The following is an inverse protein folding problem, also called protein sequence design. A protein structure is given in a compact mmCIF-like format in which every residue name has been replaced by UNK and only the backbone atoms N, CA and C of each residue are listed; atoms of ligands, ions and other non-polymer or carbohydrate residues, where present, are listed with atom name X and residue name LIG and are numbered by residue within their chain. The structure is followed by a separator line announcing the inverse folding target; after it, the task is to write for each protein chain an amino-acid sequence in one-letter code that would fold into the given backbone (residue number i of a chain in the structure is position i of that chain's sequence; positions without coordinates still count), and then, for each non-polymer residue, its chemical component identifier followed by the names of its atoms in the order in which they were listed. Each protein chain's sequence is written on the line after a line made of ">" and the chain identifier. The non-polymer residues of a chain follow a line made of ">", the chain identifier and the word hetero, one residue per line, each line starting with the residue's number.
data_IF_765153432438
#
_entry.id   IF_765153432438
#
_cell.length_a   1.000
_cell.length_b   1.000
_cell.length_c   1.000
_cell.angle_alpha   90.00
_cell.angle_beta   90.00
_cell.angle_gamma   90.00
#
_symmetry.space_group_name_H-M   'P 1'
#
loop_
_entity.id
_entity.type
_entity.pdbx_description
1 polymer ?
#
# COMPACT_ATOMS: atom_id res chain seq x y z
N UNK A 1 -121.28 25.64 -82.79
CA UNK A 1 -119.78 25.40 -82.09
C UNK A 1 -119.52 24.90 -80.37
N UNK A 2 -120.83 24.91 -79.94
CA UNK A 2 -120.78 24.82 -78.71
C UNK A 2 -120.36 22.96 -78.30
N UNK A 3 -120.91 22.24 -79.17
CA UNK A 3 -120.77 20.46 -78.57
C UNK A 3 -119.39 19.76 -79.54
N UNK A 4 -118.43 20.72 -80.11
CA UNK A 4 -116.87 20.56 -80.30
C UNK A 4 -116.34 20.78 -78.40
N UNK A 5 -117.04 21.66 -78.29
CA UNK A 5 -116.32 22.12 -76.92
C UNK A 5 -116.75 21.03 -75.63
N UNK A 6 -117.97 20.54 -75.57
CA UNK A 6 -118.21 19.37 -74.57
C UNK A 6 -117.86 18.12 -75.14
N UNK A 7 -117.07 17.57 -75.68
CA UNK A 7 -116.09 16.61 -76.50
C UNK A 7 -115.19 16.80 -75.89
N UNK A 8 -114.69 17.73 -76.39
CA UNK A 8 -112.82 17.98 -75.84
C UNK A 8 -112.98 18.47 -74.42
N UNK A 9 -113.94 18.90 -73.57
CA UNK A 9 -114.01 18.77 -72.07
C UNK A 9 -114.48 17.39 -71.42
N UNK A 10 -114.59 16.87 -72.55
CA UNK A 10 -115.11 15.19 -71.74
C UNK A 10 -113.89 14.25 -71.96
N UNK A 11 -113.28 14.30 -73.06
CA UNK A 11 -111.81 13.86 -73.35
C UNK A 11 -110.58 13.98 -72.63
N UNK A 12 -111.10 15.41 -71.94
CA UNK A 12 -109.66 15.90 -71.27
C UNK A 12 -109.83 15.65 -69.68
N UNK A 13 -111.04 15.24 -69.25
CA UNK A 13 -111.74 14.76 -67.95
C UNK A 13 -111.14 13.47 -67.82
N UNK A 14 -111.29 12.86 -68.98
CA UNK A 14 -110.96 11.15 -69.19
C UNK A 14 -109.62 11.33 -69.07
N UNK A 15 -108.65 11.96 -69.90
CA UNK A 15 -106.97 11.84 -69.12
C UNK A 15 -106.93 12.23 -68.37
N UNK A 16 -107.66 13.41 -67.35
CA UNK A 16 -106.90 13.62 -65.98
C UNK A 16 -107.40 12.37 -65.41
N UNK A 17 -108.63 11.60 -65.27
CA UNK A 17 -108.80 10.22 -64.85
C UNK A 17 -107.94 9.43 -64.27
N UNK A 18 -107.71 9.30 -66.02
CA UNK A 18 -106.55 7.96 -66.46
C UNK A 18 -105.40 8.46 -66.26
N UNK A 19 -104.77 10.07 -65.94
CA UNK A 19 -103.57 10.24 -65.21
C UNK A 19 -103.57 10.04 -63.82
N UNK A 20 -104.63 10.48 -63.23
CA UNK A 20 -104.46 9.94 -61.97
C UNK A 20 -104.61 8.94 -61.56
N UNK A 21 -105.10 7.49 -61.91
CA UNK A 21 -105.31 6.14 -62.21
C UNK A 21 -104.14 5.73 -62.12
N UNK A 22 -103.07 6.13 -63.54
CA UNK A 22 -101.87 6.06 -63.41
C UNK A 22 -100.89 6.42 -62.02
N UNK A 23 -100.86 7.84 -62.10
CA UNK A 23 -100.58 8.09 -61.18
C UNK A 23 -100.55 7.37 -59.35
N UNK A 24 -101.69 6.74 -59.41
CA UNK A 24 -101.83 5.92 -58.13
C UNK A 24 -101.51 4.67 -58.26
N UNK A 25 -101.41 4.25 -59.48
CA UNK A 25 -100.84 2.84 -59.36
C UNK A 25 -99.32 3.07 -59.47
N UNK A 26 -98.94 4.15 -59.64
CA UNK A 26 -97.15 4.45 -60.01
C UNK A 26 -97.08 4.49 -58.16
N UNK A 27 -97.62 5.81 -57.68
CA UNK A 27 -97.78 5.51 -55.68
C UNK A 27 -97.99 4.35 -55.20
N UNK A 28 -98.35 3.78 -55.43
CA UNK A 28 -98.44 2.17 -54.75
C UNK A 28 -97.58 1.46 -55.15
N UNK A 29 -96.59 1.40 -56.58
CA UNK A 29 -95.25 0.52 -56.72
C UNK A 29 -94.34 1.20 -55.76
N UNK A 30 -94.39 2.41 -55.79
CA UNK A 30 -93.53 3.55 -55.04
C UNK A 30 -93.26 3.04 -53.26
N UNK A 31 -94.53 3.21 -52.83
CA UNK A 31 -94.52 2.83 -51.56
C UNK A 31 -94.41 0.80 -51.36
N UNK A 32 -94.62 0.17 -52.28
CA UNK A 32 -93.92 -1.17 -52.05
C UNK A 32 -92.83 -1.35 -52.20
N UNK A 33 -92.26 -0.22 -52.80
CA UNK A 33 -90.27 -0.29 -53.54
C UNK A 33 -89.91 0.24 -52.19
N UNK A 34 -90.71 1.05 -51.37
CA UNK A 34 -90.27 2.09 -50.39
C UNK A 34 -89.86 1.03 -49.04
N UNK A 35 -90.97 -0.03 -48.97
CA UNK A 35 -91.51 -0.83 -47.76
C UNK A 35 -89.90 -1.88 -48.12
N UNK A 36 -90.02 -2.44 -49.00
CA UNK A 36 -88.76 -3.40 -49.45
C UNK A 36 -87.78 -2.68 -48.89
N UNK A 37 -87.47 -1.55 -49.55
CA UNK A 37 -86.06 -0.98 -49.18
C UNK A 37 -85.93 -0.58 -47.53
N UNK A 38 -86.95 -0.59 -46.78
CA UNK A 38 -86.86 -0.29 -45.63
C UNK A 38 -86.39 -1.48 -44.95
N UNK A 39 -86.87 -3.22 -45.61
CA UNK A 39 -86.95 -4.19 -44.71
C UNK A 39 -85.78 -4.41 -45.22
N UNK A 40 -85.24 -4.43 -46.19
CA UNK A 40 -83.81 -4.35 -46.68
C UNK A 40 -82.54 -3.84 -45.38
N UNK A 41 -83.10 -2.51 -45.68
CA UNK A 41 -82.28 -1.19 -44.34
C UNK A 41 -82.40 -1.95 -43.38
N UNK A 42 -83.31 -2.39 -42.61
CA UNK A 42 -83.33 -3.23 -41.41
C UNK A 42 -82.83 -4.58 -41.03
N UNK A 43 -82.57 -5.60 -42.38
CA UNK A 43 -82.02 -6.51 -42.40
C UNK A 43 -80.25 -6.36 -42.15
N UNK A 44 -79.84 -5.25 -42.91
CA UNK A 44 -78.39 -4.82 -43.18
C UNK A 44 -78.06 -4.11 -41.91
N UNK A 45 -78.86 -3.10 -41.19
CA UNK A 45 -78.30 -2.61 -39.71
C UNK A 45 -78.27 -4.39 -39.11
N UNK A 46 -79.18 -4.92 -38.80
CA UNK A 46 -78.98 -6.24 -38.11
C UNK A 46 -77.57 -6.53 -38.24
N UNK A 47 -77.48 -6.93 -39.16
CA UNK A 47 -75.76 -7.89 -40.00
C UNK A 47 -74.93 -7.13 -39.56
N UNK A 48 -74.53 -5.57 -39.62
CA UNK A 48 -73.59 -5.13 -39.13
C UNK A 48 -73.59 -5.07 -37.50
N UNK A 49 -74.08 -4.75 -36.67
CA UNK A 49 -74.67 -4.75 -35.52
C UNK A 49 -73.89 -6.50 -35.04
N UNK A 50 -74.47 -7.28 -35.67
CA UNK A 50 -74.01 -8.51 -35.40
C UNK A 50 -72.20 -8.97 -35.45
N UNK A 51 -72.25 -8.29 -36.82
CA UNK A 51 -70.59 -8.21 -37.48
C UNK A 51 -69.94 -7.06 -36.26
N UNK A 52 -69.80 -6.21 -35.76
CA UNK A 52 -69.65 -5.62 -35.05
C UNK A 52 -69.50 -6.63 -33.54
N UNK A 53 -70.50 -6.74 -33.21
CA UNK A 53 -70.24 -7.62 -31.46
C UNK A 53 -69.54 -8.94 -31.48
N UNK A 54 -69.47 -9.14 -33.30
CA UNK A 54 -68.21 -10.59 -33.40
C UNK A 54 -67.00 -10.12 -33.30
N UNK A 55 -66.92 -8.68 -33.98
CA UNK A 55 -65.24 -8.43 -34.05
C UNK A 55 -65.05 -7.61 -32.79
N UNK A 56 -65.79 -7.25 -31.59
CA UNK A 56 -65.64 -6.50 -30.75
C UNK A 56 -64.35 -7.91 -30.02
N UNK A 57 -63.06 -7.06 -29.50
CA UNK A 57 -62.16 -7.99 -28.70
C UNK A 57 -62.89 -8.30 -27.82
N UNK A 58 -62.86 -9.81 -27.54
CA UNK A 58 -63.30 -10.59 -26.17
C UNK A 58 -62.63 -9.95 -25.22
N UNK A 59 -63.60 -9.66 -24.05
CA UNK A 59 -62.91 -9.12 -22.52
C UNK A 59 -61.73 -9.90 -22.08
N UNK A 60 -61.63 -10.84 -22.16
CA UNK A 60 -60.25 -11.67 -21.79
C UNK A 60 -58.97 -11.15 -22.96
N UNK A 61 -59.26 -10.77 -23.93
CA UNK A 61 -58.24 -10.30 -24.87
C UNK A 61 -57.80 -8.78 -24.27
N UNK A 62 -58.39 -8.13 -23.80
CA UNK A 62 -58.85 -6.72 -23.24
C UNK A 62 -57.75 -6.78 -21.99
N UNK A 63 -58.56 -7.76 -21.23
CA UNK A 63 -57.39 -7.77 -19.57
C UNK A 63 -56.42 -8.17 -19.80
N UNK A 64 -55.87 -9.31 -20.91
CA UNK A 64 -54.52 -9.50 -21.61
C UNK A 64 -53.88 -8.33 -21.65
N UNK A 65 -54.16 -7.93 -22.66
CA UNK A 65 -53.42 -6.38 -23.58
C UNK A 65 -53.65 -5.34 -21.97
N UNK A 66 -54.24 -5.01 -20.87
CA UNK A 66 -53.80 -4.18 -20.17
C UNK A 66 -52.57 -4.77 -19.17
N UNK A 67 -52.91 -6.22 -18.71
CA UNK A 67 -52.18 -6.39 -18.31
C UNK A 67 -50.51 -6.40 -18.55
N UNK A 68 -50.64 -6.60 -19.80
CA UNK A 68 -49.27 -6.71 -20.79
C UNK A 68 -48.92 -5.38 -20.86
N UNK A 69 -50.00 -3.92 -20.80
CA UNK A 69 -49.40 -2.76 -20.28
C UNK A 69 -49.16 -2.48 -19.32
N UNK A 70 -49.82 -2.31 -17.75
CA UNK A 70 -49.01 -2.30 -16.70
C UNK A 70 -47.66 -2.78 -16.72
N UNK A 71 -47.65 -4.52 -16.96
CA UNK A 71 -46.00 -5.19 -17.19
C UNK A 71 -44.97 -4.38 -17.85
N UNK A 72 -45.03 -3.91 -19.28
CA UNK A 72 -44.54 -2.85 -20.09
C UNK A 72 -44.20 -1.75 -19.17
N UNK A 73 -45.13 -0.77 -18.04
CA UNK A 73 -45.13 0.01 -17.56
C UNK A 73 -44.37 -0.11 -16.46
N UNK A 74 -44.20 -0.97 -15.63
CA UNK A 74 -43.40 -1.56 -14.70
C UNK A 74 -41.49 -2.07 -15.11
N UNK A 75 -41.69 -2.29 -16.04
CA UNK A 75 -40.28 -2.70 -17.18
C UNK A 75 -39.33 -1.17 -17.35
N UNK A 76 -40.27 -0.22 -17.63
CA UNK A 76 -39.70 0.98 -17.93
C UNK A 76 -39.19 1.82 -16.84
N UNK A 77 -39.94 1.29 -15.87
CA UNK A 77 -39.26 2.34 -14.56
C UNK A 77 -38.42 1.80 -14.03
N UNK A 78 -38.52 0.13 -13.74
CA UNK A 78 -37.41 -0.37 -13.64
C UNK A 78 -36.37 0.03 -14.25
N UNK A 79 -36.08 -0.07 -15.77
CA UNK A 79 -35.27 0.41 -16.32
C UNK A 79 -34.50 1.95 -16.23
N UNK A 80 -35.66 2.82 -15.92
CA UNK A 80 -35.49 4.20 -15.58
C UNK A 80 -34.55 4.29 -14.06
N UNK A 81 -34.81 3.32 -13.48
CA UNK A 81 -34.26 3.54 -11.77
C UNK A 81 -32.98 2.86 -11.77
N UNK A 82 -32.97 1.77 -13.00
CA UNK A 82 -31.53 1.17 -13.03
C UNK A 82 -30.37 2.50 -13.44
N UNK A 83 -30.71 3.27 -14.62
CA UNK A 83 -29.91 4.14 -15.36
C UNK A 83 -29.87 5.34 -14.33
N UNK A 84 -30.45 5.67 -13.17
CA UNK A 84 -30.23 6.76 -12.71
C UNK A 84 -28.96 6.17 -11.34
N UNK A 85 -29.52 4.64 -10.80
CA UNK A 85 -28.65 4.07 -10.50
C UNK A 85 -27.34 4.25 -10.89
N UNK A 86 -26.83 3.79 -11.91
CA UNK A 86 -25.62 3.73 -12.75
C UNK A 86 -25.28 5.01 -12.89
N UNK A 87 -26.08 6.15 -13.50
CA UNK A 87 -25.31 7.61 -13.52
C UNK A 87 -25.02 8.30 -12.32
N UNK A 88 -25.91 7.92 -10.66
CA UNK A 88 -25.18 7.72 -9.82
C UNK A 88 -24.03 7.28 -9.40
N UNK A 89 -23.88 6.04 -9.58
CA UNK A 89 -22.35 5.51 -9.40
C UNK A 89 -21.39 6.13 -10.21
N UNK A 90 -21.56 6.54 -11.38
CA UNK A 90 -20.37 6.66 -12.26
C UNK A 90 -20.07 7.95 -11.64
N UNK A 91 -21.35 9.32 -11.52
CA UNK A 91 -20.78 10.48 -10.65
C UNK A 91 -20.49 10.10 -8.98
N UNK A 92 -20.27 9.00 -8.34
CA UNK A 92 -19.48 8.65 -7.25
C UNK A 92 -18.07 8.35 -7.41
N UNK A 93 -18.08 7.57 -8.79
CA UNK A 93 -16.63 7.02 -8.96
C UNK A 93 -15.60 8.03 -9.68
N UNK A 94 -16.28 9.39 -10.36
CA UNK A 94 -15.76 10.25 -11.07
C UNK A 94 -15.21 11.03 -9.40
N UNK A 95 -16.07 11.47 -8.52
CA UNK A 95 -15.77 12.13 -7.54
C UNK A 95 -14.56 11.70 -6.41
N UNK A 96 -14.98 10.54 -6.54
CA UNK A 96 -13.58 9.13 -6.14
C UNK A 96 -12.22 9.52 -6.94
N UNK A 97 -12.64 10.00 -7.76
CA UNK A 97 -10.55 9.48 -9.07
C UNK A 97 -9.91 11.17 -8.75
N UNK A 98 -10.17 12.08 -8.18
CA UNK A 98 -9.16 13.17 -7.83
C UNK A 98 -8.91 12.81 -6.47
N UNK A 99 -9.68 12.21 -5.26
CA UNK A 99 -9.06 12.06 -3.96
C UNK A 99 -8.10 10.75 -4.26
N UNK A 100 -8.19 9.76 -4.60
CA UNK A 100 -7.39 8.87 -5.44
C UNK A 100 -6.00 8.94 -6.54
N UNK A 101 -6.45 10.12 -7.16
CA UNK A 101 -4.53 10.82 -7.46
C UNK A 101 -4.24 11.34 -6.73
N UNK A 102 -4.35 12.06 -5.82
CA UNK A 102 -3.61 13.10 -4.58
C UNK A 102 -3.02 11.99 -3.76
N UNK A 103 -4.45 10.87 -3.15
CA UNK A 103 -3.40 10.26 -2.57
C UNK A 103 -2.05 9.26 -3.23
N UNK A 104 -2.41 8.72 -3.96
CA UNK A 104 -1.12 8.23 -4.97
C UNK A 104 -0.10 9.18 -5.37
N UNK A 105 0.06 10.41 -5.58
CA UNK A 105 1.07 11.04 -5.46
C UNK A 105 1.74 11.24 -4.04
N UNK A 106 0.65 11.24 -3.06
CA UNK A 106 1.23 11.42 -1.85
C UNK A 106 2.46 9.95 -1.55
N UNK A 107 1.28 9.25 -1.74
CA UNK A 107 1.88 7.74 -1.44
C UNK A 107 3.39 7.78 -2.21
N UNK A 108 3.28 8.06 -3.48
CA UNK A 108 4.74 8.14 -4.15
C UNK A 108 6.07 8.89 -3.72
N UNK A 109 5.36 10.15 -3.14
CA UNK A 109 6.81 11.34 -2.71
C UNK A 109 7.15 10.93 -1.25
N UNK A 110 6.24 9.91 -0.41
CA UNK A 110 6.70 9.24 1.02
C UNK A 110 7.70 8.48 0.49
N UNK A 111 7.53 7.22 -0.63
CA UNK A 111 8.39 6.35 -0.86
C UNK A 111 9.37 7.29 -1.20
N UNK A 112 9.99 7.79 -2.30
CA UNK A 112 10.91 8.83 -1.95
C UNK A 112 11.85 9.01 -0.74
N UNK A 113 11.11 9.77 0.00
CA UNK A 113 11.50 10.25 1.36
C UNK A 113 11.90 9.44 2.20
N UNK A 114 11.58 7.66 2.08
CA UNK A 114 11.35 6.79 3.17
C UNK A 114 13.20 5.98 2.67
N UNK A 115 13.03 6.31 0.71
CA UNK A 115 14.12 6.08 0.23
C UNK A 115 15.24 6.45 0.63
N UNK A 116 15.18 8.08 0.65
CA UNK A 116 16.78 8.88 1.13
C UNK A 116 16.56 8.79 2.86
N UNK A 117 15.76 8.43 3.37
CA UNK A 117 16.08 8.18 4.87
C UNK A 117 16.83 7.17 5.37
N UNK A 118 16.63 5.86 4.69
CA UNK A 118 17.22 4.89 4.34
C UNK A 118 18.59 5.08 4.02
N UNK A 119 18.94 5.80 3.33
CA UNK A 119 20.49 6.00 2.30
C UNK A 119 20.89 6.55 3.52
N UNK A 120 20.33 8.03 4.28
CA UNK A 120 21.16 8.22 5.48
C UNK A 120 21.53 8.00 6.46
N UNK A 121 20.52 6.51 6.88
CA UNK A 121 20.38 5.98 7.97
C UNK A 121 21.65 4.75 7.58
N UNK A 122 22.13 4.52 6.45
CA UNK A 122 23.06 3.86 6.30
C UNK A 122 24.06 3.99 6.45
N UNK A 123 24.33 5.51 5.69
CA UNK A 123 25.42 6.47 5.84
C UNK A 123 25.84 6.66 7.44
N UNK A 124 24.85 7.40 8.00
CA UNK A 124 25.04 7.70 9.54
C UNK A 124 25.79 5.92 10.14
N UNK A 125 24.99 5.64 10.18
CA UNK A 125 25.34 3.62 11.09
C UNK A 125 26.59 3.75 10.46
N UNK A 126 27.10 3.57 9.03
CA UNK A 126 28.46 3.47 8.37
C UNK A 126 29.66 4.10 9.09
N UNK A 127 29.02 5.61 9.73
CA UNK A 127 30.05 6.85 10.41
C UNK A 127 29.88 6.38 11.53
N UNK A 128 29.31 6.13 12.78
CA UNK A 128 28.89 5.54 13.75
C UNK A 128 30.51 4.25 13.88
N UNK A 129 30.38 3.16 13.04
CA UNK A 129 30.98 1.73 12.93
C UNK A 129 32.36 2.31 12.60
N UNK A 130 32.66 3.12 11.83
CA UNK A 130 34.45 4.13 11.33
C UNK A 130 34.57 4.12 12.80
N UNK A 131 33.90 5.41 12.92
CA UNK A 131 33.92 6.15 14.44
C UNK A 131 34.46 5.12 15.69
N UNK A 132 33.63 3.75 15.52
CA UNK A 132 33.96 2.92 16.78
C UNK A 132 35.02 2.15 16.56
N UNK A 133 35.60 1.54 15.10
CA UNK A 133 36.56 1.30 14.87
C UNK A 133 37.76 2.20 15.09
N UNK A 134 38.07 2.99 14.88
CA UNK A 134 38.94 4.29 14.60
C UNK A 134 39.10 4.27 16.13
N UNK A 135 38.07 4.36 17.18
CA UNK A 135 38.56 4.73 18.71
C UNK A 135 39.10 3.12 18.98
N UNK A 136 38.21 2.15 18.91
CA UNK A 136 39.38 0.75 19.58
C UNK A 136 40.46 0.48 19.11
N UNK A 137 40.85 0.84 17.85
CA UNK A 137 42.35 0.50 17.14
C UNK A 137 43.19 0.75 17.69
N UNK A 138 43.64 2.38 18.59
CA UNK A 138 44.37 2.60 19.51
C UNK A 138 44.48 1.75 21.13
N UNK A 139 43.40 1.75 21.20
CA UNK A 139 42.85 0.42 22.53
C UNK A 139 44.37 -0.75 21.97
N UNK A 140 43.61 -1.26 21.21
CA UNK A 140 44.32 -2.51 21.41
C UNK A 140 46.11 -2.36 21.02
N UNK A 141 46.51 -1.24 20.08
CA UNK A 141 47.92 -1.19 20.55
C UNK A 141 48.09 -0.71 21.43
N UNK A 142 47.45 0.27 22.54
CA UNK A 142 47.96 0.80 23.96
C UNK A 142 48.14 -1.05 24.32
N UNK A 143 47.37 -1.81 24.54
CA UNK A 143 46.95 -3.30 25.42
C UNK A 143 48.72 -3.79 24.86
N UNK A 144 49.21 -3.91 23.60
CA UNK A 144 49.32 -4.83 22.89
C UNK A 144 51.30 -3.64 23.40
N UNK A 145 51.09 -2.65 23.62
CA UNK A 145 52.63 -1.72 24.07
C UNK A 145 52.59 -2.25 25.89
N UNK A 146 51.57 -1.96 26.46
CA UNK A 146 51.64 -2.42 27.94
C UNK A 146 52.10 -4.41 28.45
N UNK A 147 51.63 -4.61 27.18
CA UNK A 147 52.08 -6.52 26.93
C UNK A 147 53.87 -6.60 26.83
N UNK A 148 54.30 -5.83 26.02
CA UNK A 148 55.59 -5.90 25.51
C UNK A 148 56.51 -5.44 26.69
N UNK A 149 55.89 -3.95 27.21
CA UNK A 149 56.65 -3.23 28.18
C UNK A 149 56.41 -4.35 29.13
N UNK A 150 55.10 -5.17 29.88
CA UNK A 150 55.75 -6.45 31.02
C UNK A 150 56.48 -7.26 30.57
N UNK A 151 56.67 -7.99 29.21
CA UNK A 151 57.90 -8.48 29.01
C UNK A 151 58.97 -8.15 29.28
N UNK A 152 59.78 -6.77 28.84
CA UNK A 152 60.89 -6.29 28.95
C UNK A 152 61.04 -6.15 30.87
N UNK A 153 60.28 -5.76 31.22
CA UNK A 153 60.42 -5.50 32.72
C UNK A 153 60.70 -7.25 33.28
N UNK A 154 60.01 -8.32 32.77
CA UNK A 154 60.40 -9.22 33.54
C UNK A 154 62.14 -9.77 32.52
N UNK A 155 62.32 -10.26 31.50
CA UNK A 155 63.27 -10.11 30.87
C UNK A 155 64.53 -9.28 31.37
N UNK A 156 64.53 -7.80 31.98
CA UNK A 156 65.23 -6.98 32.74
C UNK A 156 65.30 -7.38 33.99
N UNK A 157 64.54 -8.07 34.94
CA UNK A 157 64.13 -9.00 36.08
C UNK A 157 65.43 -9.79 36.15
N UNK A 158 65.04 -11.04 35.22
CA UNK A 158 65.57 -12.30 35.51
C UNK A 158 66.86 -11.65 34.50
N UNK A 159 67.68 -10.93 33.57
CA UNK A 159 69.07 -10.44 33.64
C UNK A 159 69.88 -9.95 34.67
N UNK A 160 69.10 -8.84 35.59
CA UNK A 160 69.37 -8.51 36.92
C UNK A 160 69.98 -9.64 38.07
N UNK A 161 68.61 -10.85 37.96
CA UNK A 161 69.27 -11.94 38.65
C UNK A 161 70.38 -12.34 38.19
N UNK A 162 70.42 -12.73 36.77
CA UNK A 162 71.62 -14.04 36.50
C UNK A 162 72.90 -12.79 36.95
N UNK A 163 73.01 -11.29 36.45
CA UNK A 163 74.33 -10.32 36.83
C UNK A 163 74.56 -10.83 38.21
N UNK A 164 73.75 -10.91 39.57
CA UNK A 164 73.41 -10.72 40.60
C UNK A 164 74.04 -11.80 41.08
N UNK A 165 73.58 -13.08 40.17
CA UNK A 165 74.56 -14.17 40.27
C UNK A 165 75.29 -14.35 40.02
N UNK A 166 75.74 -14.02 39.05
CA UNK A 166 77.26 -14.11 38.25
C UNK A 166 78.09 -13.24 39.28
N UNK A 167 77.87 -11.90 40.02
CA UNK A 167 78.62 -10.85 40.27
C UNK A 167 79.18 -12.27 41.96
N UNK A 168 77.95 -13.00 42.70
CA UNK A 168 78.17 -13.54 43.79
C UNK A 168 79.17 -14.68 43.78
N UNK A 169 79.42 -15.66 42.21
CA UNK A 169 80.02 -16.62 42.16
C UNK A 169 82.05 -15.97 41.60
N UNK A 170 81.59 -14.34 40.99
CA UNK A 170 83.01 -13.92 40.74
C UNK A 170 83.32 -13.32 42.75
N UNK A 171 82.69 -13.19 42.98
CA UNK A 171 83.08 -12.83 44.34
C UNK A 171 83.43 -14.30 45.71
N UNK A 172 82.85 -15.66 45.20
CA UNK A 172 83.14 -16.68 45.58
C UNK A 172 84.66 -17.34 45.01
N UNK A 173 85.13 -16.92 43.62
CA UNK A 173 86.12 -16.88 43.08
C UNK A 173 86.92 -16.17 43.29
N UNK A 174 86.98 -14.76 43.82
CA UNK A 174 88.16 -14.20 44.55
C UNK A 174 88.45 -14.64 45.97
N UNK A 175 87.18 -15.39 46.48
CA UNK A 175 87.76 -15.86 47.91
C UNK A 175 88.45 -16.45 47.72
N UNK A 176 88.40 -17.78 46.88
CA UNK A 176 88.87 -19.16 46.70
C UNK A 176 90.25 -18.64 45.78
N UNK A 177 90.69 -17.60 44.83
CA UNK A 177 92.10 -17.30 44.82
C UNK A 177 92.66 -16.55 46.32
N UNK A 178 91.82 -15.82 46.69
CA UNK A 178 93.08 -14.88 47.95
C UNK A 178 93.07 -16.35 49.02
N UNK A 179 92.21 -17.18 49.52
CA UNK A 179 92.99 -18.62 49.95
C UNK A 179 93.84 -19.22 49.40
N UNK A 180 93.93 -19.53 48.01
CA UNK A 180 94.96 -20.35 47.30
C UNK A 180 96.18 -19.41 47.59
N UNK A 181 96.42 -17.98 47.24
CA UNK A 181 97.53 -16.72 47.36
C UNK A 181 97.89 -16.86 49.06
N UNK A 182 96.74 -16.85 49.86
CA UNK A 182 97.46 -17.28 51.35
C UNK A 182 97.59 -18.55 51.37
N UNK A 183 97.28 -19.74 51.36
CA UNK A 183 98.32 -20.76 50.90
C UNK A 183 99.91 -21.19 50.65
N UNK A 184 99.53 -20.90 49.49
CA UNK A 184 101.08 -20.00 48.70
C UNK A 184 101.95 -19.51 49.38
N UNK A 185 101.61 -18.67 50.28
CA UNK A 185 102.37 -17.64 51.52
C UNK A 185 102.74 -18.97 52.62
N UNK A 186 102.25 -19.52 53.51
CA UNK A 186 101.93 -20.85 53.84
C UNK A 186 103.09 -21.50 53.57
N UNK A 187 103.32 -21.64 52.37
CA UNK A 187 104.05 -23.00 51.67
C UNK A 187 105.68 -22.95 50.86
N UNK A 188 105.89 -21.52 51.29
CA UNK A 188 107.20 -21.58 51.28
C UNK A 188 108.21 -21.06 52.11
N UNK A 189 108.64 -21.58 53.01
CA UNK A 189 110.24 -21.86 53.30
C UNK A 189 111.03 -23.00 52.74
N UNK A 190 111.99 -22.54 52.14
CA UNK A 190 112.86 -23.53 51.31
C UNK A 190 112.84 -24.00 50.42
N UNK A 191 113.47 -23.78 49.24
CA UNK A 191 114.67 -23.53 48.50
C UNK A 191 114.81 -23.18 47.10
N UNK A 192 116.18 -22.43 47.05
CA UNK A 192 116.99 -21.97 45.92
C UNK A 192 117.32 -23.30 44.69
N UNK A 193 116.92 -22.38 43.44
CA UNK A 193 117.57 -23.15 42.53
C UNK A 193 117.19 -24.25 41.44
N UNK A 194 116.72 -24.54 40.04
CA UNK A 194 116.93 -25.24 39.51
C UNK A 194 115.84 -25.12 37.61
N UNK A 195 116.59 -23.74 37.33
CA UNK A 195 115.95 -23.45 35.70
C UNK A 195 115.38 -24.98 34.48
N UNK A 196 115.10 -25.13 33.84
CA UNK A 196 115.55 -25.23 32.63
C UNK A 196 113.96 -25.72 31.83
N UNK A 197 113.55 -24.36 31.15
CA UNK A 197 113.01 -24.56 29.20
C UNK A 197 112.15 -25.98 28.87
N UNK A 198 110.94 -26.10 28.88
CA UNK A 198 109.98 -26.03 27.53
C UNK A 198 108.24 -26.70 27.49
N UNK A 199 107.55 -26.14 26.59
CA UNK A 199 107.86 -25.93 25.18
C UNK A 199 106.01 -25.44 25.38
N UNK A 200 105.91 -24.48 23.88
CA UNK A 200 104.83 -24.93 23.33
C UNK A 200 103.42 -24.45 23.69
N UNK A 201 102.63 -23.36 23.19
CA UNK A 201 101.64 -23.26 22.84
C UNK A 201 101.03 -21.97 22.04
N UNK A 202 100.80 -22.41 20.44
CA UNK A 202 100.87 -20.58 19.86
C UNK A 202 99.38 -20.06 19.58
N UNK A 203 100.19 -19.27 19.58
CA UNK A 203 98.93 -17.48 19.41
C UNK A 203 97.84 -18.13 17.90
N UNK A 204 96.68 -17.21 18.07
CA UNK A 204 97.38 -15.78 17.98
C UNK A 204 95.52 -14.64 18.12
N UNK A 205 96.35 -13.16 18.57
CA UNK A 205 95.69 -11.76 18.67
C UNK A 205 95.30 -11.54 16.99
N UNK A 206 94.26 -11.06 17.32
CA UNK A 206 94.01 -9.98 16.69
C UNK A 206 93.65 -9.84 14.80
N UNK A 207 92.60 -9.09 14.32
CA UNK A 207 92.49 -7.54 13.66
C UNK A 207 91.25 -7.15 13.16
N UNK A 208 90.60 -5.93 12.89
CA UNK A 208 90.05 -5.03 12.64
C UNK A 208 89.81 -5.60 11.25
N UNK A 209 88.68 -5.13 10.57
CA UNK A 209 87.92 -3.93 10.12
C UNK A 209 87.32 -3.90 8.51
N UNK A 210 85.99 -2.83 8.67
CA UNK A 210 85.65 -2.38 7.25
C UNK A 210 84.82 -2.96 6.25
N UNK A 211 83.79 -2.27 6.13
CA UNK A 211 82.54 -1.86 4.67
C UNK A 211 82.48 -2.69 3.68
N UNK A 212 81.07 -3.02 3.57
CA UNK A 212 80.57 -3.03 2.41
C UNK A 212 78.80 -2.65 2.52
N UNK A 213 78.68 -1.76 2.22
CA UNK A 213 77.44 -1.51 1.40
C UNK A 213 77.26 -2.36 0.31
N UNK A 214 76.26 -2.81 -0.38
CA UNK A 214 75.82 -3.14 -1.35
C UNK A 214 74.21 -3.63 -1.44
N UNK A 215 73.34 -2.55 -1.89
CA UNK A 215 72.57 -2.38 -2.80
C UNK A 215 71.75 -3.81 -3.41
N UNK A 216 71.18 -4.28 -4.26
CA UNK A 216 70.00 -4.38 -5.03
C UNK A 216 69.05 -4.68 -5.36
N UNK A 217 67.72 -4.08 -5.83
CA UNK A 217 66.65 -4.12 -6.45
C UNK A 217 65.29 -5.42 -6.04
N UNK A 218 64.60 -5.08 -5.42
CA UNK A 218 63.26 -4.69 -6.96
C UNK A 218 62.46 -5.95 -7.16
N UNK A 219 61.10 -5.99 -7.22
CA UNK A 219 60.11 -5.87 -7.95
C UNK A 219 58.96 -6.40 -6.71
N UNK A 220 57.70 -5.20 -6.97
CA UNK A 220 56.49 -5.51 -8.37
C UNK A 220 55.81 -5.92 -7.89
N UNK A 221 54.43 -6.16 -7.17
CA UNK A 221 53.29 -5.01 -8.07
C UNK A 221 52.14 -5.19 -6.46
N UNK A 222 51.37 -4.16 -6.62
CA UNK A 222 50.58 -2.87 -7.54
C UNK A 222 49.49 -2.67 -6.94
N UNK A 223 49.11 -1.39 -6.81
CA UNK A 223 48.04 -0.33 -7.78
C UNK A 223 47.77 0.68 -7.32
N UNK A 224 48.59 1.67 -7.80
CA UNK A 224 47.66 3.07 -7.98
C UNK A 224 46.92 3.80 -7.32
N UNK A 225 46.92 5.01 -6.55
CA UNK A 225 46.15 6.20 -6.70
C UNK A 225 46.94 7.18 -7.04
N UNK A 226 47.42 7.92 -7.93
CA UNK A 226 47.34 9.19 -7.90
C UNK A 226 46.48 10.34 -7.64
N UNK A 227 47.22 10.64 -6.44
CA UNK A 227 46.81 12.11 -5.72
C UNK A 227 47.70 13.30 -6.16
N UNK A 228 47.61 14.20 -7.33
CA UNK A 228 47.98 15.47 -6.91
C UNK A 228 47.68 16.16 -5.92
N UNK A 229 48.35 16.09 -5.16
CA UNK A 229 47.80 17.88 -4.27
C UNK A 229 49.16 18.88 -4.51
N UNK A 230 49.19 19.65 -4.59
CA UNK A 230 49.98 20.72 -3.97
C UNK A 230 50.09 21.02 -2.71
N UNK A 231 51.07 20.42 -1.91
CA UNK A 231 51.43 21.26 -0.57
C UNK A 231 51.75 22.65 -0.46
N UNK A 232 50.63 23.40 -0.34
CA UNK A 232 50.64 24.59 0.13
C UNK A 232 50.55 24.47 1.30
N UNK A 233 50.97 24.97 2.38
CA UNK A 233 51.42 24.96 3.93
C UNK A 233 49.98 26.53 4.37
N UNK A 234 49.04 25.45 4.31
CA UNK A 234 47.85 26.25 5.04
C UNK A 234 48.00 25.79 6.78
N UNK A 235 48.74 26.42 7.16
CA UNK A 235 48.75 26.62 8.94
C UNK A 235 48.22 27.50 8.98
N UNK A 236 46.53 26.91 9.02
CA UNK A 236 45.36 27.31 9.80
C UNK A 236 45.53 27.96 11.41
N UNK A 237 46.38 29.51 11.60
CA UNK A 237 46.33 29.70 12.58
C UNK A 237 45.37 29.59 14.09
N UNK A 238 45.18 28.43 14.60
CA UNK A 238 44.60 28.11 15.55
C UNK A 238 44.74 29.39 16.88
N UNK A 239 43.48 30.11 17.22
CA UNK A 239 44.01 31.15 18.15
C UNK A 239 43.96 30.45 19.37
N UNK A 240 45.41 30.92 20.10
CA UNK A 240 45.80 30.25 20.91
C UNK A 240 44.35 31.51 22.61
N UNK A 241 43.44 30.67 22.47
CA UNK A 241 42.71 31.12 23.88
C UNK A 241 43.45 30.88 24.91
N UNK A 242 43.13 32.11 25.64
CA UNK A 242 44.03 31.90 26.93
C UNK A 242 42.99 31.25 28.20
N UNK A 243 43.31 30.33 29.34
CA UNK A 243 42.74 29.48 29.91
C UNK A 243 41.15 29.94 30.50
N UNK A 244 40.94 31.03 30.75
CA UNK A 244 39.46 31.68 31.30
C UNK A 244 39.04 32.30 30.16
N UNK A 245 39.39 32.57 28.73
CA UNK A 245 38.64 32.48 27.56
C UNK A 245 38.01 31.00 27.06
N UNK A 246 39.22 30.06 26.88
CA UNK A 246 38.75 28.47 27.14
C UNK A 246 37.29 27.77 28.00
N UNK A 247 37.61 28.28 29.17
CA UNK A 247 36.39 27.97 30.34
C UNK A 247 35.36 28.82 29.91
N UNK A 248 35.17 29.93 30.07
CA UNK A 248 33.76 30.79 29.15
C UNK A 248 33.79 30.35 27.90
N UNK A 249 34.08 29.43 26.73
CA UNK A 249 33.59 29.73 25.80
C UNK A 249 32.71 27.74 26.31
N UNK A 250 33.63 27.34 26.86
CA UNK A 250 33.05 26.04 27.23
C UNK A 250 32.15 26.04 28.19
N UNK A 251 31.84 27.19 28.76
CA UNK A 251 30.46 27.08 29.76
C UNK A 251 29.54 27.59 28.91
N UNK A 252 29.69 28.67 27.55
CA UNK A 252 28.61 29.07 26.74
C UNK A 252 28.30 27.71 25.81
N UNK A 253 29.19 27.04 25.41
CA UNK A 253 28.74 25.85 24.49
C UNK A 253 27.89 24.93 25.54
N UNK A 254 27.95 24.54 26.66
CA UNK A 254 27.68 23.34 27.80
C UNK A 254 26.18 24.44 27.98
N UNK A 255 25.77 25.74 28.46
CA UNK A 255 24.59 26.25 28.20
C UNK A 255 23.76 26.39 27.13
N UNK A 256 24.60 26.39 25.69
CA UNK A 256 23.79 26.07 24.72
C UNK A 256 23.37 24.94 24.24
N UNK A 257 24.20 23.76 24.53
CA UNK A 257 23.79 22.60 24.57
C UNK A 257 22.40 22.06 25.66
N UNK A 258 22.49 22.62 26.44
CA UNK A 258 21.40 22.58 27.88
C UNK A 258 19.72 22.90 27.24
N UNK A 259 20.20 23.95 26.38
CA UNK A 259 19.10 25.32 25.99
C UNK A 259 18.33 24.24 24.81
N UNK A 260 19.25 24.05 24.06
CA UNK A 260 19.11 23.06 22.95
C UNK A 260 18.50 21.15 22.78
N UNK A 261 18.97 21.30 24.22
CA UNK A 261 18.17 19.67 24.93
C UNK A 261 16.43 20.21 25.31
N UNK A 262 16.92 21.13 26.58
CA UNK A 262 15.12 21.80 26.43
C UNK A 262 14.24 21.96 25.45
N UNK A 263 14.84 22.73 24.73
CA UNK A 263 13.51 22.89 23.32
C UNK A 263 13.50 21.60 22.54
N UNK A 264 14.55 20.66 22.67
CA UNK A 264 14.19 19.43 22.03
C UNK A 264 13.00 18.56 23.21
N UNK A 265 13.64 18.88 24.21
CA UNK A 265 12.65 17.77 25.26
C UNK A 265 11.23 18.60 24.71
N UNK A 266 10.69 20.29 25.22
CA UNK A 266 9.39 20.77 24.68
C UNK A 266 8.88 20.47 23.61
N UNK A 267 9.45 20.11 22.26
CA UNK A 267 9.40 20.00 21.35
C UNK A 267 8.57 18.34 21.10
N UNK A 268 9.38 17.59 21.30
CA UNK A 268 9.34 15.85 21.74
C UNK A 268 7.89 15.84 22.74
N UNK A 269 7.62 16.51 23.59
CA UNK A 269 6.28 16.30 24.67
C UNK A 269 4.93 16.67 23.86
N UNK A 270 4.82 18.33 23.11
CA UNK A 270 3.67 18.44 21.84
C UNK A 270 3.87 17.74 20.97
N UNK A 271 4.62 16.97 20.34
CA UNK A 271 4.34 15.95 19.26
C UNK A 271 4.05 14.89 20.02
N UNK A 272 4.33 14.56 20.98
CA UNK A 272 3.65 13.71 21.75
C UNK A 272 2.14 13.51 21.87
N UNK A 273 1.79 15.00 22.68
CA UNK A 273 0.35 15.39 23.44
C UNK A 273 -0.36 15.70 22.22
N UNK A 274 0.16 16.21 20.63
CA UNK A 274 -0.95 15.97 18.97
C UNK A 274 -1.02 14.65 18.29
N UNK A 275 0.03 13.69 18.96
CA UNK A 275 -0.14 12.83 18.50
C UNK A 275 -1.18 11.28 19.15
N UNK A 276 -1.23 12.13 20.75
CA UNK A 276 -2.25 11.29 21.42
C UNK A 276 -3.60 11.93 21.67
N UNK A 277 -3.36 13.57 21.13
CA UNK A 277 -5.07 13.87 20.47
C UNK A 277 -5.61 12.95 18.84
N UNK A 278 -4.56 12.71 18.42
CA UNK A 278 -4.76 12.62 16.97
C UNK A 278 -5.36 10.88 16.93
N UNK A 279 -4.83 10.03 18.15
CA UNK A 279 -5.15 9.01 18.00
C UNK A 279 -6.43 8.46 18.59
N UNK A 280 -6.97 9.70 19.56
CA UNK A 280 -8.42 9.84 20.23
C UNK A 280 -9.42 10.28 19.12
N UNK A 281 -9.21 10.91 18.56
CA UNK A 281 -10.23 11.65 17.44
C UNK A 281 -9.87 10.31 16.10
N UNK A 282 -9.29 9.73 16.00
CA UNK A 282 -8.74 8.14 14.87
C UNK A 282 -9.68 7.37 15.77
N UNK A 283 -9.77 6.87 16.86
CA UNK A 283 -10.66 6.04 17.50
C UNK A 283 -12.14 6.22 17.48
N UNK A 284 -12.37 7.76 17.74
CA UNK A 284 -13.88 8.08 17.58
C UNK A 284 -14.30 7.96 16.57
N UNK A 285 -13.30 8.39 15.42
CA UNK A 285 -13.96 7.86 14.33
C UNK A 285 -14.52 6.71 13.99
N UNK A 286 -13.74 5.54 14.22
CA UNK A 286 -13.58 4.38 13.78
C UNK A 286 -15.03 3.95 14.56
N UNK A 287 -14.64 4.26 16.09
CA UNK A 287 -16.36 3.83 16.27
C UNK A 287 -17.62 4.28 15.49
N UNK A 288 -17.71 5.86 15.06
CA UNK A 288 -18.67 6.40 14.56
C UNK A 288 -18.94 5.23 13.09
N UNK A 289 -17.81 4.94 12.13
CA UNK A 289 -17.80 4.08 11.30
C UNK A 289 -18.28 2.70 11.64
N UNK A 290 -17.89 2.17 12.87
CA UNK A 290 -18.41 0.90 13.65
C UNK A 290 -20.45 1.03 13.32
N UNK A 291 -20.31 1.86 13.67
CA UNK A 291 -21.89 2.16 14.09
C UNK A 291 -22.97 2.24 12.86
N UNK A 292 -21.97 3.09 12.01
CA UNK A 292 -22.79 3.23 10.40
C UNK A 292 -23.07 2.31 10.06
N UNK A 293 -22.12 1.29 9.92
CA UNK A 293 -22.05 -0.63 8.97
C UNK A 293 -23.02 -1.19 10.03
N UNK A 294 -22.88 -1.48 11.15
CA UNK A 294 -23.93 -1.90 12.29
C UNK A 294 -25.53 -1.48 11.88
N UNK A 295 -25.64 -0.21 11.73
CA UNK A 295 -27.06 0.45 11.27
C UNK A 295 -27.72 -0.24 9.96
N UNK A 296 -26.32 0.23 8.60
CA UNK A 296 -26.49 -0.63 7.42
C UNK A 296 -26.71 -1.90 7.50
N UNK A 297 -26.21 -2.53 7.93
CA UNK A 297 -26.55 -4.51 8.40
C UNK A 297 -27.82 -4.34 8.71
N UNK A 298 -28.17 -4.07 9.74
CA UNK A 298 -29.48 -3.61 10.52
C UNK A 298 -30.46 -3.69 9.36
N UNK A 299 -30.44 -2.34 8.92
CA UNK A 299 -31.42 -2.16 7.79
C UNK A 299 -31.02 -2.83 6.65
N UNK A 300 -30.29 -3.39 6.30
CA UNK A 300 -30.36 -4.99 5.12
C UNK A 300 -30.81 -5.59 5.67
N UNK A 301 -30.56 -6.71 6.89
CA UNK A 301 -31.52 -7.32 7.68
C UNK A 301 -32.72 -7.88 7.23
N UNK A 302 -33.10 -6.29 7.58
CA UNK A 302 -34.54 -5.82 7.61
C UNK A 302 -35.27 -6.12 6.33
N UNK A 303 -34.27 -5.65 5.07
CA UNK A 303 -34.91 -5.55 3.88
C UNK A 303 -34.76 -6.83 3.45
N UNK A 304 -33.84 -7.93 3.41
CA UNK A 304 -34.09 -9.41 3.55
C UNK A 304 -34.81 -10.09 4.00
N UNK A 305 -35.68 -9.78 5.50
CA UNK A 305 -36.27 -10.44 6.16
C UNK A 305 -37.56 -9.99 5.71
N UNK A 306 -38.29 -8.73 5.16
CA UNK A 306 -39.49 -8.16 4.49
C UNK A 306 -39.35 -8.99 3.29
N UNK A 307 -38.08 -9.05 2.03
CA UNK A 307 -37.88 -10.24 1.05
C UNK A 307 -38.75 -11.42 1.34
N UNK A 308 -38.27 -12.30 2.04
CA UNK A 308 -38.22 -13.42 2.40
C UNK A 308 -39.69 -13.83 3.09
N UNK A 309 -40.23 -12.63 3.49
CA UNK A 309 -41.60 -12.22 4.58
C UNK A 309 -42.72 -12.32 3.01
N UNK A 310 -41.83 -11.67 2.57
CA UNK A 310 -43.13 -11.16 0.89
C UNK A 310 -42.78 -12.73 -0.25
N UNK A 311 -41.85 -13.72 0.04
CA UNK A 311 -41.69 -14.78 -0.54
C UNK A 311 -42.72 -16.00 -0.38
N UNK A 312 -42.58 -15.92 1.58
CA UNK A 312 -43.14 -16.61 2.51
C UNK A 312 -44.88 -16.16 2.70
N UNK A 313 -45.16 -15.12 2.56
CA UNK A 313 -46.47 -15.19 1.97
C UNK A 313 -47.30 -15.25 0.57
N UNK A 314 -46.16 -15.33 0.25
CA UNK A 314 -46.75 -15.42 -1.65
C UNK A 314 -46.80 -17.20 -1.62
N UNK A 315 -46.28 -17.86 -0.97
CA UNK A 315 -46.33 -19.32 -0.51
C UNK A 315 -47.17 -19.58 0.56
N UNK A 316 -47.29 -19.11 1.53
CA UNK A 316 -48.80 -19.13 2.03
C UNK A 316 -50.10 -18.90 1.76
N UNK A 317 -50.24 -18.24 0.93
CA UNK A 317 -51.52 -17.82 0.17
C UNK A 317 -52.19 -18.74 -0.67
N UNK A 318 -50.73 -19.93 -1.01
CA UNK A 318 -51.04 -21.23 -1.50
C UNK A 318 -51.41 -21.81 -1.14
N UNK A 319 -51.49 -22.66 0.46
CA UNK A 319 -51.96 -22.78 1.23
C UNK A 319 -53.30 -23.34 1.41
N UNK A 320 -53.66 -22.42 1.22
CA UNK A 320 -55.29 -22.02 1.25
C UNK A 320 -55.90 -22.51 -0.36
N UNK A 321 -55.82 -23.75 -0.90
CA UNK A 321 -56.50 -24.47 -1.92
C UNK A 321 -56.38 -24.07 -3.03
N UNK A 322 -55.91 -23.07 -3.81
CA UNK A 322 -55.39 -22.51 -4.84
C UNK A 322 -55.06 -23.65 -6.10
N UNK A 323 -55.74 -24.47 -6.46
CA UNK A 323 -55.60 -25.21 -7.51
C UNK A 323 -54.48 -24.68 -8.94
N UNK A 324 -52.76 -24.69 -8.47
CA UNK A 324 -52.52 -23.58 -9.88
C UNK A 324 -52.66 -24.56 -11.26
N UNK A 325 -53.69 -24.82 -11.68
CA UNK A 325 -53.62 -25.56 -12.97
C UNK A 325 -52.91 -24.66 -14.01
N UNK A 326 -52.82 -25.84 -15.00
CA UNK A 326 -52.00 -25.30 -15.94
C UNK A 326 -53.32 -25.11 -16.96
N UNK A 327 -53.20 -23.73 -17.95
CA UNK A 327 -54.21 -22.98 -18.01
C UNK A 327 -54.51 -23.89 -19.97
N UNK A 328 -53.68 -24.16 -19.93
CA UNK A 328 -53.44 -24.97 -21.51
C UNK A 328 -54.39 -26.44 -21.21
N UNK A 329 -53.68 -27.29 -19.98
CA UNK A 329 -54.77 -28.37 -20.16
C UNK A 329 -55.55 -28.62 -19.03
N UNK A 330 -55.29 -27.86 -18.23
CA UNK A 330 -56.27 -27.77 -16.85
C UNK A 330 -55.45 -29.11 -15.82
N UNK A 331 -54.50 -29.51 -16.35
CA UNK A 331 -53.68 -29.97 -15.17
C UNK A 331 -53.07 -30.02 -13.72
N UNK A 332 -53.12 -30.20 -12.88
CA UNK A 332 -52.36 -29.50 -11.72
C UNK A 332 -50.94 -29.85 -11.38
N UNK A 333 -50.30 -28.91 -11.54
CA UNK A 333 -49.37 -28.97 -12.01
C UNK A 333 -47.96 -29.31 -10.65
N UNK A 334 -48.51 -30.05 -9.90
CA UNK A 334 -48.02 -31.22 -8.77
C UNK A 334 -48.70 -31.94 -8.56
N UNK A 335 -49.57 -32.97 -9.38
CA UNK A 335 -50.16 -33.96 -8.90
C UNK A 335 -49.42 -34.86 -9.07
N UNK A 336 -48.03 -34.64 -9.26
CA UNK A 336 -47.35 -36.38 -9.82
C UNK A 336 -46.07 -35.90 -8.88
N UNK A 337 -45.89 -35.42 -7.84
CA UNK A 337 -44.83 -35.29 -6.37
C UNK A 337 -45.39 -36.88 -5.90
N UNK A 338 -45.83 -37.55 -5.76
CA UNK A 338 -45.96 -38.53 -4.68
C UNK A 338 -44.71 -39.43 -4.48
#
# INVERSE_FOLDING_TARGET
>A
MLGSLDVTTGDALRSFHDALDQAQQSLQRDEKRLSATVQLLSDLTLEVDHLKAERAPSSATCQRREALQAEKVKALQHTRHQREAIAATADHIQHLQAPRLKLTKRVDALKIDVKVLRRQYGLRAAQVHAFIAQFLQPQNSLENLRCQLAQLQQERATQAEAVKMAQRRLEEQKADLAALEAADRLGTTSDSNGGAIAGNGKAPRTKSGDEAAAVLTLATDGNDVQLDAADEECAADVPLFTEAERRAEATRRRSAQVAAHKSAETQQVEERTRLEALRVDLKRQVLLLCQEIEEADAAQQQEQKAYHDALNGAVGEADGGVLRQCKRCSCDLFGGFS
#
